data_IF_418324444388
#
_entry.id   IF_418324444388
#
_cell.length_a   1.000
_cell.length_b   1.000
_cell.length_c   1.000
_cell.angle_alpha   90.00
_cell.angle_beta   90.00
_cell.angle_gamma   90.00
#
_symmetry.space_group_name_H-M   'P 1'
#
loop_
_entity.id
_entity.type
_entity.pdbx_description
1 polymer ?
#
# COMPACT_ATOMS: atom_id res chain seq x y z
N UNK A 1 1.15 -11.06 19.89
CA UNK A 1 1.80 -11.81 19.14
C UNK A 1 1.06 -11.38 17.18
N UNK A 2 2.11 -10.29 16.78
CA UNK A 2 1.61 -9.34 15.97
C UNK A 2 1.38 -10.46 14.23
N UNK A 3 0.72 -10.94 13.69
CA UNK A 3 1.21 -11.77 12.54
C UNK A 3 1.94 -10.40 11.39
N UNK A 4 2.71 -10.76 10.53
CA UNK A 4 3.38 -10.08 10.17
C UNK A 4 3.08 -10.87 8.38
N UNK A 5 1.38 -10.95 8.26
CA UNK A 5 1.06 -11.51 7.27
C UNK A 5 0.78 -10.38 6.29
N UNK A 6 1.68 -10.03 5.02
CA UNK A 6 1.56 -9.25 3.90
C UNK A 6 0.42 -9.32 3.39
N UNK A 7 -0.31 -8.53 2.79
CA UNK A 7 -1.24 -8.44 2.15
C UNK A 7 -0.70 -8.86 0.74
N UNK A 8 -1.54 -10.09 -0.04
CA UNK A 8 -1.42 -10.85 -0.95
C UNK A 8 -1.41 -9.96 -2.16
N UNK A 9 -0.53 -9.52 -3.00
CA UNK A 9 -0.21 -8.46 -3.97
C UNK A 9 -0.39 -9.52 -4.94
N UNK A 10 -1.85 -9.80 -5.81
CA UNK A 10 -1.68 -9.82 -7.16
C UNK A 10 -2.07 -8.46 -7.54
N UNK A 11 -2.38 -8.11 -8.77
CA UNK A 11 -2.74 -6.88 -9.45
C UNK A 11 -3.81 -6.24 -9.62
N UNK A 12 -4.47 -6.10 -8.28
CA UNK A 12 -6.08 -6.88 -8.03
C UNK A 12 -6.33 -5.70 -6.83
N UNK A 13 -8.17 -5.04 -7.40
CA UNK A 13 -8.43 -3.90 -6.71
C UNK A 13 -8.94 -4.80 -5.38
N UNK A 14 -8.15 -4.51 -4.40
CA UNK A 14 -8.35 -5.09 -2.99
C UNK A 14 -9.15 -4.43 -2.46
N UNK A 15 -10.51 -4.79 -1.33
CA UNK A 15 -11.42 -4.23 -0.64
C UNK A 15 -10.62 -3.77 0.33
N UNK A 16 -10.67 -2.44 1.06
CA UNK A 16 -10.14 -2.12 1.92
C UNK A 16 -11.40 -2.45 3.31
N UNK A 17 -11.45 -3.83 4.10
CA UNK A 17 -11.89 -4.39 4.96
C UNK A 17 -11.54 -4.34 6.06
N UNK A 18 -12.11 -4.21 7.40
CA UNK A 18 -11.82 -4.58 8.80
C UNK A 18 -10.68 -5.53 9.10
N UNK A 19 -10.69 -6.69 8.36
CA UNK A 19 -9.54 -8.15 8.43
C UNK A 19 -8.12 -6.88 8.22
N UNK A 20 -7.67 -6.22 7.59
CA UNK A 20 -7.09 -5.42 7.60
C UNK A 20 -6.23 -4.36 8.79
N UNK A 21 -7.22 -4.34 10.00
CA UNK A 21 -6.76 -3.76 11.08
C UNK A 21 -5.61 -4.78 12.04
N UNK A 22 -4.54 -3.86 12.68
CA UNK A 22 -3.35 -4.31 12.86
C UNK A 22 -2.72 -4.59 11.72
N UNK A 23 -2.64 -4.28 10.56
CA UNK A 23 -1.81 -4.94 9.79
C UNK A 23 -0.74 -3.59 9.00
N UNK A 24 0.42 -3.43 9.02
CA UNK A 24 1.61 -2.99 8.75
C UNK A 24 1.41 -2.67 7.06
N UNK A 25 1.27 -1.65 6.79
CA UNK A 25 1.51 -1.79 5.40
C UNK A 25 2.86 -2.27 4.64
N UNK A 26 3.23 -3.24 3.62
CA UNK A 26 4.22 -3.24 3.68
C UNK A 26 5.01 -2.67 2.01
N UNK A 27 4.00 -1.84 1.51
CA UNK A 27 3.89 -0.99 0.30
C UNK A 27 3.23 0.38 0.15
N UNK A 28 3.21 1.04 -0.56
CA UNK A 28 2.14 2.05 -0.71
C UNK A 28 0.91 1.84 -1.64
N UNK A 29 0.27 2.57 -0.85
CA UNK A 29 -1.70 1.93 -1.44
C UNK A 29 -2.29 3.40 -2.02
N UNK A 30 -3.05 3.52 -2.97
CA UNK A 30 -3.29 4.11 -4.21
C UNK A 30 -4.94 4.10 -4.07
N UNK A 31 -5.46 5.31 -4.25
CA UNK A 31 -7.08 5.52 -4.07
C UNK A 31 -7.15 4.87 -5.88
N UNK A 32 -6.36 5.28 -6.67
CA UNK A 32 -6.51 5.43 -7.90
C UNK A 32 -5.16 5.18 -8.90
N UNK A 33 -5.03 5.23 -9.95
CA UNK A 33 -3.62 4.95 -10.82
C UNK A 33 -2.42 6.34 -10.20
N UNK A 34 -3.25 7.32 -10.17
CA UNK A 34 -2.35 8.97 -9.49
C UNK A 34 -2.52 9.28 -8.22
N UNK A 35 -3.41 8.94 -7.12
CA UNK A 35 -3.75 8.88 -5.84
C UNK A 35 -2.97 8.26 -4.90
N UNK A 36 -1.92 8.78 -4.30
CA UNK A 36 -1.58 8.04 -3.06
C UNK A 36 -2.64 8.31 -1.99
N UNK A 37 -3.20 7.14 -1.44
CA UNK A 37 -3.43 7.09 -0.44
C UNK A 37 -2.94 6.44 0.90
N UNK A 38 -2.43 6.42 0.96
CA UNK A 38 -1.26 5.09 2.55
C UNK A 38 -0.26 4.94 2.05
N UNK A 39 0.72 5.63 2.80
CA UNK A 39 2.16 5.36 2.61
C UNK A 39 2.67 3.66 3.10
N UNK A 40 3.85 2.77 2.68
CA UNK A 40 4.12 1.91 3.45
C UNK A 40 4.95 2.25 4.46
N UNK A 41 4.65 1.49 5.44
CA UNK A 41 4.87 1.35 7.11
C UNK A 41 4.08 1.94 7.52
N UNK A 42 3.21 2.21 7.47
CA UNK A 42 1.73 2.53 8.08
C UNK A 42 1.36 0.93 8.29
N UNK A 43 0.70 1.77 10.08
CA UNK A 43 -0.47 0.54 10.68
C UNK A 43 -1.72 1.18 10.32
N UNK A 44 -2.60 -0.26 9.78
CA UNK A 44 -4.09 0.08 9.36
C UNK A 44 -4.74 0.04 10.91
N UNK A 45 -5.20 0.93 11.29
CA UNK A 45 -6.13 0.87 12.13
C UNK A 45 -8.13 1.11 12.45
N UNK A 46 -8.29 0.95 13.38
CA UNK A 46 -10.08 1.04 12.77
C UNK A 46 -10.40 2.42 12.25
N UNK A 47 -9.66 2.92 13.49
CA UNK A 47 -10.50 4.61 12.87
C UNK A 47 -10.05 5.14 11.35
N UNK A 48 -8.56 4.50 11.16
CA UNK A 48 -8.25 5.01 9.74
C UNK A 48 -9.12 4.36 8.50
N UNK A 49 -9.40 2.95 8.50
CA UNK A 49 -10.26 2.37 8.13
C UNK A 49 -11.87 3.21 7.80
N UNK A 50 -12.04 3.43 9.02
CA UNK A 50 -13.53 4.05 9.17
C UNK A 50 -13.65 5.52 8.16
N UNK A 51 -12.51 6.05 8.65
CA UNK A 51 -12.75 7.56 7.72
C UNK A 51 -12.21 7.29 6.12
N UNK A 52 -11.62 5.82 5.72
CA UNK A 52 -11.29 5.97 4.44
C UNK A 52 -13.00 5.66 3.93
N UNK A 53 -13.32 4.62 4.55
CA UNK A 53 -15.07 4.29 3.91
C UNK A 53 -16.21 5.41 3.78
N UNK A 54 -16.15 6.19 5.00
CA UNK A 54 -16.57 7.65 5.20
C UNK A 54 -16.52 8.70 3.62
N UNK A 55 -15.24 8.71 3.52
CA UNK A 55 -14.61 9.32 2.15
C UNK A 55 -15.01 8.41 0.68
N UNK A 56 -15.99 7.52 0.97
CA UNK A 56 -16.26 6.63 0.04
C UNK A 56 -15.14 5.89 -0.82
N UNK A 57 -13.67 5.64 -0.09
CA UNK A 57 -13.03 4.68 -0.16
C UNK A 57 -13.10 3.41 0.02
N UNK A 58 -14.04 2.36 -0.68
CA UNK A 58 -14.09 1.27 -0.63
C UNK A 58 -12.80 0.45 -1.30
N UNK A 59 -12.55 0.78 -2.10
CA UNK A 59 -11.38 0.30 -2.91
C UNK A 59 -9.96 0.80 -2.83
N UNK A 60 -9.04 -0.22 -2.98
CA UNK A 60 -7.64 0.34 -3.33
C UNK A 60 -7.00 -0.14 -3.86
N UNK A 61 -5.70 0.32 -4.67
CA UNK A 61 -4.80 -0.65 -5.73
C UNK A 61 -3.78 -0.27 -4.77
N UNK A 62 -2.87 -1.52 -5.02
CA UNK A 62 -1.61 -1.73 -4.75
C UNK A 62 -1.37 -2.56 -5.29
N UNK A 63 0.44 -1.45 -6.30
CA UNK A 63 0.60 -1.97 -6.92
C UNK A 63 1.73 -2.76 -6.52
N UNK A 64 1.95 -4.06 -7.29
CA UNK A 64 3.14 -4.32 -7.32
C UNK A 64 4.23 -3.68 -7.88
N UNK A 65 4.84 -3.06 -6.62
CA UNK A 65 5.96 -1.73 -7.14
C UNK A 65 6.79 -1.47 -8.35
N UNK A 66 6.49 -0.75 -9.05
CA UNK A 66 7.54 -0.98 -10.12
C UNK A 66 8.69 -1.10 -9.23
N UNK A 67 9.63 -2.28 -9.57
CA UNK A 67 11.34 -2.44 -9.31
C UNK A 67 11.76 -0.59 -9.54
N UNK A 68 11.84 -0.06 -8.30
CA UNK A 68 12.78 1.60 -8.43
C UNK A 68 13.96 0.55 -9.52
N UNK A 69 13.62 1.63 -10.50
CA UNK A 69 14.52 0.82 -11.91
C UNK A 69 15.28 2.52 -12.28
N UNK A 70 15.65 3.00 -10.57
CA UNK A 70 16.85 3.63 -10.73
C UNK A 70 18.06 2.93 -11.45
N UNK A 71 18.52 3.17 -12.60
CA UNK A 71 19.40 2.44 -13.26
C UNK A 71 19.91 3.88 -13.96
N UNK A 72 20.67 4.98 -13.08
CA UNK A 72 21.23 6.03 -13.19
C UNK A 72 22.02 6.06 -12.18
N UNK A 73 23.50 5.15 -11.49
CA UNK A 73 24.76 6.06 -12.49
C UNK A 73 25.76 5.33 -12.43
N UNK A 74 26.46 4.49 -13.49
CA UNK A 74 27.64 3.31 -13.53
C UNK A 74 28.37 4.72 -13.80
N UNK A 75 28.76 5.46 -13.03
CA UNK A 75 30.12 6.64 -13.83
C UNK A 75 31.32 5.55 -13.05
N UNK A 76 31.92 4.88 -14.47
CA UNK A 76 33.28 4.13 -14.15
C UNK A 76 34.18 5.50 -14.11
N UNK A 77 35.09 5.32 -12.81
CA UNK A 77 36.34 6.42 -12.98
C UNK A 77 37.22 5.25 -13.20
N UNK A 78 37.80 5.69 -14.19
CA UNK A 78 39.66 5.27 -15.04
C UNK A 78 40.57 4.83 -13.76
#
# INVERSE_FOLDING_TARGET
MIKNTEIPIQNERVELGIRYIGYTLGRDVYKDRDMLLLRKGLTLTESYIDRLKRNGVIHIYVYPGKAENSEASIHKHE
#
